data_IF_577006842777
#
_entry.id   IF_577006842777
#
_cell.length_a   1.000
_cell.length_b   1.000
_cell.length_c   1.000
_cell.angle_alpha   90.00
_cell.angle_beta   90.00
_cell.angle_gamma   90.00
#
_symmetry.space_group_name_H-M   'P 1'
#
loop_
_entity.id
_entity.type
_entity.pdbx_description
1 polymer ?
#
# COMPACT_ATOMS: atom_id res chain seq x y z
N UNK A 1 11.38 14.97 4.62
CA UNK A 1 11.27 14.23 6.16
C UNK A 1 11.58 12.98 6.43
N UNK A 2 11.90 12.53 7.20
CA UNK A 2 12.24 10.75 8.18
C UNK A 2 12.42 10.87 9.87
N UNK A 3 11.35 9.77 10.17
CA UNK A 3 10.96 9.59 11.44
C UNK A 3 11.16 8.19 11.62
N UNK A 4 11.96 7.56 12.93
CA UNK A 4 12.38 6.50 13.64
C UNK A 4 11.09 5.88 14.65
N UNK A 5 10.33 6.93 14.91
CA UNK A 5 9.34 6.32 16.29
C UNK A 5 7.90 7.16 15.55
N UNK A 6 6.92 6.33 16.18
CA UNK A 6 5.22 6.84 16.51
C UNK A 6 5.19 8.34 16.55
N UNK A 7 5.48 9.11 17.47
CA UNK A 7 5.36 10.09 17.41
C UNK A 7 5.80 11.31 16.57
N UNK A 8 7.01 10.83 16.94
CA UNK A 8 7.59 12.44 15.37
C UNK A 8 7.05 11.47 14.15
N UNK A 9 6.45 10.78 14.20
CA UNK A 9 5.70 10.47 12.42
C UNK A 9 4.94 10.83 12.19
N UNK A 10 3.98 10.80 13.78
CA UNK A 10 2.58 11.28 13.73
C UNK A 10 2.55 13.05 13.64
N UNK A 11 3.94 13.35 14.52
CA UNK A 11 3.48 15.30 14.55
C UNK A 11 4.04 16.00 13.16
N UNK A 12 5.24 15.12 12.38
CA UNK A 12 5.12 14.90 10.57
C UNK A 12 3.87 15.14 9.84
N UNK A 13 3.01 13.90 10.15
CA UNK A 13 2.19 13.93 9.59
C UNK A 13 0.73 15.19 9.90
N UNK A 14 1.62 15.53 11.09
CA UNK A 14 0.03 16.57 11.37
C UNK A 14 0.65 18.28 11.06
N UNK A 15 1.97 18.54 11.11
CA UNK A 15 2.23 19.47 10.80
C UNK A 15 2.88 19.90 9.18
N UNK A 16 3.03 18.98 8.36
CA UNK A 16 3.67 19.79 7.30
C UNK A 16 2.61 18.82 6.22
N UNK A 17 2.54 19.18 4.74
CA UNK A 17 2.11 18.76 3.23
C UNK A 17 3.10 17.85 3.02
N UNK A 18 2.58 17.09 2.41
CA UNK A 18 3.22 15.94 1.44
C UNK A 18 2.66 15.04 0.43
N UNK A 19 3.58 14.98 -0.66
CA UNK A 19 2.90 14.80 -2.15
C UNK A 19 3.29 13.11 -2.35
N UNK A 20 3.84 12.52 -1.25
CA UNK A 20 3.81 11.42 -0.91
C UNK A 20 4.05 10.70 0.39
N UNK A 21 3.69 9.67 1.26
CA UNK A 21 4.28 9.15 2.27
C UNK A 21 4.73 7.59 2.16
N UNK A 22 5.51 7.37 2.63
CA UNK A 22 5.86 5.64 2.68
C UNK A 22 6.04 5.20 3.97
N UNK A 23 5.26 4.80 4.55
CA UNK A 23 5.36 3.99 5.73
C UNK A 23 5.43 2.41 6.12
N UNK A 24 6.48 2.74 6.81
CA UNK A 24 7.06 1.14 7.56
C UNK A 24 5.70 0.84 8.84
N UNK A 25 5.41 -0.24 7.62
CA UNK A 25 4.09 -1.46 8.81
C UNK A 25 5.02 -2.11 10.03
N UNK A 26 6.08 -2.57 10.19
CA UNK A 26 6.65 -3.28 11.62
C UNK A 26 6.93 -2.12 12.49
N UNK A 27 7.12 -2.63 13.42
CA UNK A 27 7.78 -2.02 14.76
C UNK A 27 6.88 -0.63 15.53
N UNK A 28 5.68 -0.25 14.54
CA UNK A 28 5.60 1.16 15.39
C UNK A 28 3.56 0.59 14.97
N UNK A 29 2.78 1.14 15.37
CA UNK A 29 1.42 1.60 15.24
C UNK A 29 1.33 2.43 13.45
N UNK A 30 1.51 1.73 12.62
CA UNK A 30 1.85 1.96 11.14
C UNK A 30 0.03 2.01 10.47
N UNK A 31 -0.56 1.56 10.85
CA UNK A 31 -2.18 1.32 10.61
C UNK A 31 -2.16 2.76 11.14
N UNK A 32 -2.04 3.15 12.38
CA UNK A 32 -2.90 4.23 12.71
C UNK A 32 -2.32 5.70 11.96
N UNK A 33 -1.28 5.32 11.72
CA UNK A 33 -0.34 6.45 11.05
C UNK A 33 -0.98 6.40 9.46
N UNK A 34 -0.97 5.39 9.03
CA UNK A 34 -2.00 5.58 7.58
C UNK A 34 -3.39 6.22 7.50
N UNK A 35 -3.86 6.01 8.55
CA UNK A 35 -4.98 6.31 8.92
C UNK A 35 -4.93 8.15 8.74
N UNK A 36 -4.09 8.37 9.84
CA UNK A 36 -3.82 9.78 9.31
C UNK A 36 -3.39 10.29 8.15
N UNK A 37 -2.75 9.48 7.44
CA UNK A 37 -2.06 10.07 6.04
C UNK A 37 -3.00 10.22 5.53
N UNK A 38 -3.97 8.87 5.25
CA UNK A 38 -5.26 8.92 4.33
C UNK A 38 -5.83 10.06 5.27
N UNK A 39 -6.03 10.18 5.90
CA UNK A 39 -7.62 11.40 6.55
C UNK A 39 -6.87 12.80 6.07
N UNK A 40 -5.54 13.09 5.70
CA UNK A 40 -5.07 14.33 5.25
C UNK A 40 -4.71 13.96 3.64
N UNK A 41 -5.30 13.35 2.84
CA UNK A 41 -5.43 13.24 1.79
C UNK A 41 -3.92 12.52 1.27
N UNK A 42 -3.11 12.67 1.87
CA UNK A 42 -1.91 11.99 1.32
C UNK A 42 -1.75 10.86 0.67
N UNK A 43 -1.39 10.64 -1.06
CA UNK A 43 -1.05 9.29 -0.96
C UNK A 43 0.03 8.30 -0.50
N UNK A 44 -0.18 7.29 -0.12
CA UNK A 44 0.34 6.48 1.08
C UNK A 44 0.84 5.68 0.88
N UNK A 45 1.97 4.83 0.35
CA UNK A 45 2.58 3.24 -0.08
C UNK A 45 2.94 2.88 1.55
N UNK A 46 2.66 1.99 1.86
CA UNK A 46 2.95 0.65 3.01
C UNK A 46 4.17 0.27 2.44
N UNK A 47 5.41 -0.26 3.53
CA UNK A 47 6.38 -0.98 3.24
C UNK A 47 6.17 -2.72 4.21
N UNK A 48 6.50 -3.44 3.59
CA UNK A 48 7.10 -4.82 4.72
C UNK A 48 7.89 -5.61 4.34
N UNK A 49 8.65 -6.15 5.49
CA UNK A 49 9.44 -7.28 4.86
C UNK A 49 8.93 -8.62 5.32
N UNK A 50 8.39 -8.78 6.38
CA UNK A 50 7.71 -9.61 7.63
C UNK A 50 6.25 -9.86 7.51
N UNK A 51 5.57 -8.87 7.69
CA UNK A 51 4.46 -8.79 8.04
C UNK A 51 3.68 -8.75 7.36
N UNK A 52 4.03 -9.03 6.07
CA UNK A 52 2.98 -9.43 4.62
C UNK A 52 2.46 -10.87 4.69
N UNK A 53 1.07 -10.48 4.50
CA UNK A 53 -0.16 -11.57 4.71
C UNK A 53 -1.20 -10.86 3.82
N UNK A 54 -2.30 -12.30 3.73
CA UNK A 54 -3.46 -11.23 2.86
C UNK A 54 -4.08 -10.20 3.56
N UNK A 55 -4.36 -10.42 5.01
CA UNK A 55 -5.10 -9.76 6.07
C UNK A 55 -4.15 -7.80 6.39
N UNK A 56 -2.94 -8.00 5.97
CA UNK A 56 -2.41 -6.67 5.65
C UNK A 56 -2.31 -6.16 4.80
N UNK A 57 -2.54 -6.74 3.83
CA UNK A 57 -2.51 -6.53 2.47
C UNK A 57 -4.46 -5.88 2.28
N UNK A 58 -5.07 -6.56 2.62
CA UNK A 58 -6.53 -6.08 2.64
C UNK A 58 -7.00 -4.74 3.57
N UNK A 59 -6.05 -5.18 4.60
CA UNK A 59 -6.13 -3.73 5.79
C UNK A 59 -5.93 -2.52 5.15
N UNK A 60 -4.21 -2.78 5.11
CA UNK A 60 -3.63 -1.17 3.79
C UNK A 60 -4.79 -0.85 2.61
N UNK A 61 -5.64 -2.07 1.92
CA UNK A 61 -6.40 -1.23 0.71
C UNK A 61 -7.40 -0.58 1.52
N UNK A 62 -8.54 -1.53 2.34
CA UNK A 62 -9.19 -0.54 3.43
C UNK A 62 -9.11 0.46 3.71
N UNK A 63 -7.80 0.88 4.38
CA UNK A 63 -7.52 1.83 5.18
C UNK A 63 -7.55 3.16 4.10
N UNK A 64 -6.96 3.05 2.76
CA UNK A 64 -6.89 4.06 1.85
C UNK A 64 -5.80 4.07 1.23
N UNK A 65 -4.52 2.76 1.56
CA UNK A 65 -3.62 2.90 0.98
C UNK A 65 -3.62 3.02 -0.46
N UNK A 66 -2.28 3.45 -1.28
CA UNK A 66 -2.40 3.23 -2.77
C UNK A 66 -1.88 2.50 -3.31
N UNK A 67 -0.72 1.70 -2.31
CA UNK A 67 0.16 0.73 -2.70
C UNK A 67 0.64 -0.11 -1.27
N UNK A 68 1.08 -1.16 -1.89
CA UNK A 68 1.87 -1.78 -0.93
C UNK A 68 3.13 -3.08 -1.07
N UNK A 69 4.13 -2.32 -0.58
CA UNK A 69 5.43 -2.63 -1.47
C UNK A 69 6.14 -4.02 -0.17
N UNK A 70 6.71 -4.97 -0.56
CA UNK A 70 7.61 -6.24 0.35
C UNK A 70 8.59 -5.16 0.03
N UNK A 71 9.81 -5.61 1.33
CA UNK A 71 10.90 -5.00 1.37
C UNK A 71 12.08 -6.03 0.62
N UNK A 72 11.40 -6.73 0.47
CA UNK A 72 12.51 -7.67 -0.17
C UNK A 72 12.19 -7.44 -1.96
N UNK A 73 11.32 -6.50 -2.35
CA UNK A 73 11.21 -5.49 -3.69
C UNK A 73 11.31 -4.12 -3.36
N UNK A 74 12.16 -3.57 -2.29
CA UNK A 74 12.39 -2.39 -2.43
C UNK A 74 13.42 -1.49 -3.43
N UNK A 75 13.79 -2.92 -4.17
CA UNK A 75 14.79 -2.35 -5.80
C UNK A 75 13.27 -1.91 -6.87
N UNK A 76 12.55 -1.91 -6.69
CA UNK A 76 11.35 -1.53 -7.37
C UNK A 76 10.67 -0.57 -6.89
N UNK A 77 11.21 0.25 -5.65
CA UNK A 77 9.92 1.32 -5.23
C UNK A 77 9.60 2.50 -5.96
N UNK A 78 11.53 2.82 -6.72
CA UNK A 78 11.45 4.03 -7.26
C UNK A 78 10.32 3.83 -8.06
N UNK A 79 10.17 2.74 -9.03
CA UNK A 79 9.30 2.67 -9.95
C UNK A 79 7.95 2.86 -9.53
N UNK A 80 7.93 1.97 -8.29
CA UNK A 80 6.04 2.29 -7.85
C UNK A 80 5.53 3.35 -7.75
N UNK A 81 6.61 4.38 -6.82
CA UNK A 81 6.45 5.97 -6.28
C UNK A 81 6.21 6.61 -7.42
N UNK A 82 7.12 6.49 -8.83
CA UNK A 82 6.64 7.09 -10.17
C UNK A 82 5.37 6.75 -10.70
N UNK A 83 5.19 5.73 -10.81
CA UNK A 83 3.61 5.33 -11.52
C UNK A 83 2.67 5.80 -9.52
N UNK A 84 2.85 5.86 -8.62
CA UNK A 84 1.91 6.66 -7.98
C UNK A 84 1.74 7.86 -8.00
N UNK A 85 3.12 8.76 -8.01
CA UNK A 85 2.95 10.30 -8.44
C UNK A 85 2.27 10.72 -9.67
N UNK A 86 2.85 10.01 -10.72
CA UNK A 86 2.31 10.03 -12.34
C UNK A 86 1.15 10.19 -12.34
N UNK A 87 0.52 9.30 -11.46
CA UNK A 87 -0.93 8.77 -11.58
C UNK A 87 -1.98 9.96 -10.84
N UNK A 88 -1.45 10.56 -10.47
CA UNK A 88 -1.40 11.70 -9.37
C UNK A 88 -2.71 11.53 -7.53
N UNK A 89 -1.42 10.35 -7.52
CA UNK A 89 -1.77 9.96 -5.97
C UNK A 89 -3.10 8.47 -6.56
N UNK A 90 -4.14 8.39 -7.73
CA UNK A 90 -4.70 7.21 -7.62
C UNK A 90 -3.77 5.83 -7.17
N UNK A 91 -4.89 5.36 -6.39
CA UNK A 91 -4.34 4.03 -6.63
C UNK A 91 -3.66 2.78 -7.56
N UNK A 92 -2.64 2.53 -7.23
CA UNK A 92 -1.85 1.42 -8.37
C UNK A 92 -1.62 0.10 -8.04
N UNK A 93 -3.16 -0.10 -8.04
CA UNK A 93 -3.53 -1.30 -7.22
C UNK A 93 -2.96 -2.71 -8.24
N UNK A 94 -3.68 -2.32 -9.80
CA UNK A 94 -3.43 -2.96 -10.52
C UNK A 94 -2.06 -3.45 -11.24
N UNK A 95 -0.87 -2.51 -11.15
CA UNK A 95 0.21 -2.67 -11.28
C UNK A 95 1.08 -3.54 -10.36
N UNK A 96 0.52 -3.27 -9.16
CA UNK A 96 1.14 -3.60 -8.01
C UNK A 96 0.27 -5.07 -8.59
N UNK A 97 -0.46 -5.64 -8.70
CA UNK A 97 -1.12 -6.92 -8.76
C UNK A 97 -0.18 -7.81 -10.35
N UNK A 98 -0.04 -7.05 -11.34
CA UNK A 98 0.59 -7.32 -12.54
C UNK A 98 1.78 -7.71 -11.67
N UNK A 99 2.69 -6.70 -11.60
CA UNK A 99 4.57 -6.83 -10.93
C UNK A 99 4.57 -8.24 -9.73
N UNK A 100 3.75 -8.08 -9.02
CA UNK A 100 3.64 -9.30 -7.61
C UNK A 100 2.59 -10.00 -7.51
N UNK A 101 1.93 -10.02 -8.45
CA UNK A 101 0.96 -11.34 -8.26
C UNK A 101 1.98 -12.71 -8.06
N UNK A 102 2.54 -12.97 -8.77
CA UNK A 102 4.03 -14.19 -8.61
C UNK A 102 4.38 -14.50 -7.18
N UNK A 103 4.72 -12.98 -6.83
CA UNK A 103 5.36 -13.20 -5.50
C UNK A 103 4.09 -13.19 -4.43
N UNK A 104 3.37 -12.75 -4.90
CA UNK A 104 2.00 -12.87 -3.57
C UNK A 104 1.35 -14.27 -3.58
N UNK A 105 1.39 -15.06 -4.93
CA UNK A 105 1.04 -16.13 -5.14
C UNK A 105 2.14 -17.50 -4.52
N UNK A 106 3.55 -17.08 -4.38
CA UNK A 106 4.14 -17.43 -4.05
C UNK A 106 4.48 -17.51 -2.25
N UNK A 107 3.93 -16.28 -2.08
CA UNK A 107 3.85 -16.03 -0.33
C UNK A 107 2.75 -16.57 0.31
N UNK A 108 0.99 -16.71 -0.17
CA UNK A 108 0.37 -16.71 0.60
C UNK A 108 -0.95 -17.81 -0.28
N UNK A 109 -0.16 -18.32 -1.48
CA UNK A 109 -0.53 -20.09 -2.29
C UNK A 109 -0.90 -19.27 -3.00
N UNK A 110 -1.67 -20.49 -4.45
CA UNK A 110 -2.37 -20.33 -4.94
C UNK A 110 -3.93 -19.60 -4.96
N UNK A 111 -4.36 -19.01 -5.94
CA UNK A 111 -5.81 -19.02 -6.11
C UNK A 111 -5.95 -17.96 -4.46
N UNK A 112 -4.90 -17.10 -4.05
CA UNK A 112 -5.17 -16.25 -2.67
C UNK A 112 -6.38 -15.15 -3.08
N UNK A 113 -6.45 -14.81 -3.98
CA UNK A 113 -7.50 -13.55 -4.88
C UNK A 113 -8.94 -14.21 -4.48
N UNK A 114 -9.09 -15.61 -4.95
CA UNK A 114 -10.34 -16.60 -5.22
C UNK A 114 -10.88 -16.80 -4.49
N UNK A 115 -10.51 -17.70 -2.74
CA UNK A 115 -10.45 -17.93 -1.83
C UNK A 115 -10.51 -16.69 -0.61
N UNK A 116 -10.49 -15.40 -1.26
CA UNK A 116 -10.96 -14.36 -0.30
C UNK A 116 -11.92 -13.47 -1.16
N UNK A 117 -13.15 -13.45 -0.23
CA UNK A 117 -14.38 -12.94 -1.22
C UNK A 117 -13.87 -11.24 -1.44
N UNK A 118 -13.07 -10.51 -1.14
CA UNK A 118 -13.10 -8.92 -0.72
C UNK A 118 -11.81 -8.84 -1.90
N UNK A 119 -11.10 -9.70 -1.97
CA UNK A 119 -9.58 -10.09 -3.61
C UNK A 119 -10.54 -9.83 -4.67
N UNK A 120 -10.65 -10.59 -4.63
CA UNK A 120 -12.16 -11.05 -5.58
C UNK A 120 -13.13 -10.08 -6.29
N UNK A 121 -13.70 -9.79 -5.18
CA UNK A 121 -14.53 -8.67 -5.61
C UNK A 121 -13.75 -7.33 -5.79
N UNK A 122 -12.65 -6.94 -5.06
CA UNK A 122 -11.42 -5.90 -5.45
C UNK A 122 -11.03 -5.79 -6.87
N UNK A 123 -10.54 -6.77 -7.15
CA UNK A 123 -10.19 -7.68 -8.54
C UNK A 123 -11.30 -6.67 -9.31
N UNK A 124 -12.19 -7.56 -9.50
CA UNK A 124 -13.26 -7.42 -10.41
C UNK A 124 -13.92 -5.64 -10.54
N UNK A 125 -13.62 -5.10 -9.18
CA UNK A 125 -13.73 -3.82 -9.49
C UNK A 125 -12.34 -3.01 -9.86
N UNK A 126 -11.01 -3.16 -10.38
CA UNK A 126 -10.40 -2.77 -10.71
C UNK A 126 -10.38 -2.84 -11.83
N UNK A 127 -10.66 -3.82 -12.91
CA UNK A 127 -10.88 -4.37 -13.95
C UNK A 127 -12.03 -3.24 -14.65
N UNK A 128 -13.34 -2.92 -14.13
CA UNK A 128 -14.19 -2.18 -14.20
C UNK A 128 -13.83 -0.79 -14.74
N UNK A 129 -12.99 -0.09 -13.37
CA UNK A 129 -12.65 1.37 -13.42
C UNK A 129 -11.62 1.47 -14.41
N UNK A 130 -11.19 0.61 -14.94
CA UNK A 130 -10.67 0.79 -16.55
C UNK A 130 -10.88 0.43 -17.79
N UNK A 131 -12.13 -0.07 -17.73
CA UNK A 131 -13.04 0.01 -19.37
C UNK A 131 -13.80 0.95 -19.89
N UNK A 132 -14.20 2.01 -18.46
CA UNK A 132 -15.00 3.37 -18.57
C UNK A 132 -13.96 4.27 -18.91
#
# INVERSE_FOLDING_TARGET
>A
HKATDYDTALQYLLSYTYDIVILDIMGVNGFELLKTAVSREFPTVMLTAHALSPESLKKSIKLGAVSFLPKEKISELVSFLEDVVLGEGKPVWEKLFDKLGSYFGKRFGPDWKEKDRFFKEFEEKLKQDFQE
#
